data_IF_126896194962
#
_entry.id   IF_126896194962
#
_cell.length_a   1.000
_cell.length_b   1.000
_cell.length_c   1.000
_cell.angle_alpha   90.00
_cell.angle_beta   90.00
_cell.angle_gamma   90.00
#
_symmetry.space_group_name_H-M   'P 1'
#
loop_
_entity.id
_entity.type
_entity.pdbx_description
1 polymer ?
#
# COMPACT_ATOMS: atom_id res chain seq x y z
N UNK A 1 -10.81 -8.20 -9.86
CA UNK A 1 -9.65 -8.71 -10.06
C UNK A 1 -8.86 -9.72 -9.50
N UNK A 2 -9.14 -10.00 -8.27
CA UNK A 2 -8.42 -11.39 -7.34
C UNK A 2 -8.51 -12.21 -8.22
N UNK A 3 -9.79 -12.57 -9.30
CA UNK A 3 -10.00 -14.00 -9.59
C UNK A 3 -9.70 -13.56 -11.62
N UNK A 4 -9.16 -12.42 -12.09
CA UNK A 4 -8.40 -12.52 -13.34
C UNK A 4 -7.86 -13.06 -13.49
N UNK A 5 -7.98 -14.13 -15.13
CA UNK A 5 -6.89 -14.73 -15.82
C UNK A 5 -5.92 -13.93 -16.31
N UNK A 6 -4.45 -14.34 -16.45
CA UNK A 6 -3.81 -13.59 -17.55
C UNK A 6 -4.22 -13.07 -18.49
N UNK A 7 -5.02 -13.49 -19.45
CA UNK A 7 -5.29 -12.99 -20.48
C UNK A 7 -6.04 -12.18 -20.96
N UNK A 8 -7.50 -11.90 -19.04
CA UNK A 8 -7.49 -10.63 -18.88
C UNK A 8 -6.68 -9.39 -18.47
N UNK A 9 -5.92 -10.04 -17.61
CA UNK A 9 -4.97 -8.89 -17.02
C UNK A 9 -4.05 -8.21 -18.54
N UNK A 10 -3.53 -9.14 -18.99
CA UNK A 10 -2.78 -8.94 -20.51
C UNK A 10 -3.38 -7.67 -20.83
N UNK A 11 -4.80 -7.72 -21.49
CA UNK A 11 -5.38 -6.99 -22.12
C UNK A 11 -5.59 -5.65 -21.21
N UNK A 12 -5.73 -5.62 -20.20
CA UNK A 12 -6.12 -4.49 -18.87
C UNK A 12 -4.44 -3.71 -19.26
N UNK A 13 -3.70 -4.43 -19.14
CA UNK A 13 -2.00 -3.62 -19.04
C UNK A 13 -2.01 -3.08 -20.17
N UNK A 14 -2.32 -3.80 -21.56
CA UNK A 14 -2.16 -3.15 -22.48
C UNK A 14 -3.50 -2.07 -23.05
N UNK A 15 -4.45 -1.65 -22.39
CA UNK A 15 -5.13 -0.73 -22.23
C UNK A 15 -4.67 0.46 -21.62
N UNK A 16 -4.55 -0.01 -20.03
CA UNK A 16 -3.78 1.51 -19.56
C UNK A 16 -2.46 1.43 -20.05
N UNK A 17 -1.54 1.13 -20.59
CA UNK A 17 0.05 1.35 -21.77
C UNK A 17 -0.78 2.51 -22.94
N UNK A 18 -1.80 2.33 -23.71
CA UNK A 18 -2.47 3.00 -24.40
C UNK A 18 -3.05 4.34 -24.30
N UNK A 19 -3.56 4.58 -22.84
CA UNK A 19 -4.44 5.53 -22.35
C UNK A 19 -3.30 6.33 -21.45
N UNK A 20 -1.99 5.61 -20.95
CA UNK A 20 -1.16 6.81 -20.82
C UNK A 20 -0.78 6.39 -19.09
N UNK A 21 -1.61 5.80 -18.89
CA UNK A 21 -0.66 4.98 -16.97
C UNK A 21 0.46 4.57 -17.30
N UNK A 22 1.08 4.89 -16.01
CA UNK A 22 2.54 4.54 -16.09
C UNK A 22 3.27 4.13 -15.07
N UNK A 23 2.25 4.36 -13.98
CA UNK A 23 2.57 3.59 -12.20
C UNK A 23 1.19 2.89 -11.76
N UNK A 24 1.43 1.78 -12.47
CA UNK A 24 0.02 1.05 -12.35
C UNK A 24 0.60 0.25 -10.51
N UNK A 25 -0.60 0.34 -9.41
CA UNK A 25 -0.35 -0.04 -8.35
C UNK A 25 -0.31 -1.71 -8.02
N UNK A 26 0.70 -2.14 -7.89
CA UNK A 26 0.89 -3.47 -7.77
C UNK A 26 0.38 -4.65 -6.68
N UNK A 27 -0.32 -4.76 -6.72
CA UNK A 27 -1.03 -5.48 -5.05
C UNK A 27 -1.23 -7.56 -5.36
N UNK A 28 -1.30 -7.74 -6.96
CA UNK A 28 -1.40 -8.94 -6.47
C UNK A 28 -0.10 -9.38 -6.07
N UNK A 29 -0.04 -10.62 -5.59
CA UNK A 29 0.76 -11.45 -5.21
C UNK A 29 1.44 -11.39 -3.79
N UNK A 30 0.64 -9.67 -3.12
CA UNK A 30 0.88 -9.32 -1.96
C UNK A 30 1.10 -10.70 -1.21
N UNK A 31 0.13 -11.37 -0.86
CA UNK A 31 -0.73 -12.76 0.09
C UNK A 31 0.49 -13.07 0.12
N UNK A 32 1.57 -13.98 -1.52
CA UNK A 32 2.10 -14.40 -1.64
C UNK A 32 3.27 -14.20 -0.44
N UNK A 33 3.80 -12.07 -0.53
CA UNK A 33 4.86 -12.09 0.44
C UNK A 33 4.62 -12.19 1.87
N UNK A 34 3.30 -12.10 2.26
CA UNK A 34 2.86 -12.15 3.70
C UNK A 34 2.95 -13.78 4.39
N UNK A 35 2.63 -14.90 3.26
CA UNK A 35 2.51 -15.93 3.46
C UNK A 35 4.15 -16.59 3.64
N UNK A 36 4.85 -15.94 2.84
CA UNK A 36 6.05 -16.60 3.29
C UNK A 36 7.02 -15.70 4.06
N UNK A 37 7.08 -14.24 4.98
CA UNK A 37 7.54 -13.60 5.46
C UNK A 37 7.04 -14.08 7.21
N UNK A 38 5.63 -14.95 6.95
CA UNK A 38 4.82 -15.45 8.58
C UNK A 38 5.75 -16.83 8.20
N UNK A 39 5.63 -17.52 7.27
CA UNK A 39 6.30 -19.29 7.53
C UNK A 39 7.47 -19.21 7.26
N UNK A 40 8.25 -18.38 6.80
CA UNK A 40 9.45 -18.98 6.13
C UNK A 40 10.39 -17.53 7.50
N UNK A 41 9.61 -16.56 7.74
CA UNK A 41 10.82 -15.71 8.90
C UNK A 41 10.35 -15.94 10.08
N UNK A 42 8.89 -15.59 10.84
CA UNK A 42 8.14 -15.05 11.73
C UNK A 42 7.58 -16.55 12.10
N UNK A 43 8.30 -17.69 12.15
CA UNK A 43 7.48 -18.88 12.76
C UNK A 43 6.56 -19.27 13.08
N UNK A 44 5.33 -18.92 11.73
CA UNK A 44 3.89 -19.28 12.04
C UNK A 44 3.91 -20.60 10.41
N UNK A 45 2.42 -21.39 11.61
CA UNK A 45 2.37 -22.63 10.44
C UNK A 45 1.84 -21.79 9.27
N UNK A 46 1.69 -22.87 7.96
CA UNK A 46 0.40 -22.50 7.26
C UNK A 46 -0.52 -21.94 7.46
N UNK A 47 -1.44 -23.13 8.58
CA UNK A 47 -2.98 -22.73 8.46
C UNK A 47 -2.88 -21.64 9.72
N UNK A 48 -1.72 -20.77 10.50
CA UNK A 48 -1.89 -19.52 11.29
C UNK A 48 -2.00 -18.31 10.36
N UNK A 49 -0.83 -18.54 9.02
CA UNK A 49 -0.56 -17.05 8.23
C UNK A 49 -1.90 -17.46 7.59
N UNK A 50 -2.67 -18.24 6.93
CA UNK A 50 -3.88 -18.51 6.50
C UNK A 50 -5.28 -17.83 7.46
N UNK A 51 -5.04 -17.78 9.01
CA UNK A 51 -5.83 -16.98 9.67
C UNK A 51 -5.58 -15.55 9.94
N UNK A 52 -4.56 -15.32 9.33
CA UNK A 52 -3.77 -13.96 8.96
C UNK A 52 -4.50 -13.48 7.70
N UNK A 53 -3.80 -13.89 6.69
CA UNK A 53 -4.17 -13.32 5.10
C UNK A 53 -5.47 -13.58 4.91
N UNK A 54 -6.18 -12.37 4.60
CA UNK A 54 -7.83 -12.12 3.84
C UNK A 54 -8.15 -12.85 2.97
N UNK A 55 -8.82 -13.64 2.44
CA UNK A 55 -9.44 -14.53 1.29
C UNK A 55 -9.87 -13.26 0.10
N UNK A 56 -10.01 -14.27 -1.19
CA UNK A 56 -9.72 -13.39 -2.55
C UNK A 56 -10.97 -12.13 -2.71
N UNK A 57 -11.69 -11.57 -2.16
CA UNK A 57 -12.50 -10.62 -1.89
C UNK A 57 -12.47 -9.78 -1.15
N UNK A 58 -11.18 -9.89 -0.15
CA UNK A 58 -11.39 -8.90 0.98
C UNK A 58 -9.46 -8.66 0.93
N UNK A 59 -8.67 -8.63 -0.08
CA UNK A 59 -7.47 -8.73 -0.30
C UNK A 59 -7.08 -7.53 0.12
N UNK A 60 -7.73 -6.04 -0.61
CA UNK A 60 -8.01 -4.75 -0.85
C UNK A 60 -7.73 -4.01 0.31
N UNK A 61 -8.64 -4.40 1.25
CA UNK A 61 -8.98 -4.14 2.84
C UNK A 61 -7.76 -4.56 3.46
N UNK A 62 -7.80 -6.07 3.70
CA UNK A 62 -6.75 -6.05 4.40
C UNK A 62 -4.98 -5.47 3.90
N UNK A 63 -4.82 -5.53 2.71
CA UNK A 63 -3.57 -4.52 2.22
C UNK A 63 -3.63 -3.37 2.92
N UNK A 64 -4.71 -2.83 2.73
CA UNK A 64 -5.23 -1.27 3.83
C UNK A 64 -4.97 -1.10 5.36
N UNK A 65 -4.49 -2.69 5.93
CA UNK A 65 -4.59 -3.13 7.21
C UNK A 65 -5.82 -2.47 7.99
N UNK A 66 -6.77 -2.70 7.15
CA UNK A 66 -8.37 -2.22 7.71
C UNK A 66 -8.94 -3.77 8.35
N UNK A 67 -8.75 -4.81 7.82
CA UNK A 67 -8.85 -5.99 8.32
C UNK A 67 -7.85 -7.32 8.68
N UNK A 68 -8.47 -8.14 9.46
CA UNK A 68 -7.57 -9.63 9.49
C UNK A 68 -8.49 -10.85 9.29
N UNK A 69 -8.28 -11.66 8.37
CA UNK A 69 -8.32 -12.68 8.01
C UNK A 69 -9.75 -12.94 7.58
N UNK A 70 -10.25 -12.47 7.07
CA UNK A 70 -11.80 -12.36 6.70
C UNK A 70 -11.80 -12.87 4.95
N UNK A 71 -12.99 -14.33 4.82
CA UNK A 71 -13.09 -14.32 3.96
C UNK A 71 -12.35 -15.99 3.76
N UNK A 72 -11.23 -16.18 4.04
CA UNK A 72 -10.30 -17.13 4.15
C UNK A 72 -11.07 -18.71 4.18
N UNK A 73 -10.00 -19.53 4.67
CA UNK A 73 -8.78 -19.59 4.12
C UNK A 73 -8.19 -19.52 2.80
N UNK A 74 -7.00 -19.17 2.14
CA UNK A 74 -6.91 -19.33 1.03
C UNK A 74 -6.28 -20.85 0.78
N UNK A 75 -6.45 -21.74 -0.21
CA UNK A 75 -5.25 -22.90 -0.64
C UNK A 75 -4.12 -22.93 -1.37
N UNK A 76 -3.49 -23.51 -0.89
CA UNK A 76 -2.14 -23.34 -1.21
C UNK A 76 -1.89 -23.31 -3.31
N UNK A 77 -3.08 -24.05 -3.60
CA UNK A 77 -3.03 -23.60 -5.44
C UNK A 77 -3.46 -21.87 -5.59
N UNK A 78 -3.70 -21.60 -4.44
CA UNK A 78 -3.94 -19.82 -4.62
C UNK A 78 -2.91 -19.24 -5.11
N UNK A 79 -2.46 -19.44 -4.04
CA UNK A 79 -0.88 -18.58 -3.81
C UNK A 79 0.02 -18.75 -5.30
N UNK A 80 0.36 -19.83 -5.16
CA UNK A 80 0.89 -20.88 -6.63
C UNK A 80 0.01 -19.57 -7.88
N UNK A 81 -0.53 -19.33 -8.01
CA UNK A 81 -1.02 -18.64 -8.74
C UNK A 81 -0.84 -17.63 -8.72
N UNK A 82 -1.14 -16.85 -7.58
CA UNK A 82 -0.89 -15.53 -7.57
C UNK A 82 0.58 -15.22 -7.57
N UNK A 83 1.35 -16.16 -7.25
CA UNK A 83 2.85 -15.41 -7.39
C UNK A 83 3.33 -15.65 -9.39
N UNK A 84 2.71 -16.31 -9.57
CA UNK A 84 2.98 -16.40 -11.54
C UNK A 84 2.05 -15.42 -12.32
N UNK A 85 1.21 -15.17 -11.54
CA UNK A 85 0.60 -13.82 -11.96
C UNK A 85 1.12 -12.21 -12.25
N UNK A 86 1.37 -12.19 -10.41
CA UNK A 86 2.42 -11.05 -10.27
C UNK A 86 3.64 -10.83 -11.25
N UNK A 87 4.20 -12.15 -11.23
CA UNK A 87 5.27 -12.21 -12.22
C UNK A 87 4.81 -11.44 -13.48
N UNK A 88 3.96 -12.36 -14.10
CA UNK A 88 3.32 -12.22 -15.86
C UNK A 88 2.71 -10.49 -15.57
N UNK A 89 2.06 -9.46 -14.59
CA UNK A 89 1.59 -8.54 -14.32
C UNK A 89 3.01 -7.75 -14.71
N UNK A 90 3.86 -8.04 -13.67
CA UNK A 90 5.14 -7.06 -13.94
C UNK A 90 6.14 -7.02 -14.81
N UNK A 91 6.22 -8.19 -15.36
CA UNK A 91 7.21 -8.52 -16.47
C UNK A 91 6.53 -7.51 -17.80
N UNK A 92 5.16 -7.77 -17.97
CA UNK A 92 4.55 -6.87 -19.03
C UNK A 92 4.22 -5.27 -18.81
N UNK A 93 3.85 -4.96 -17.69
CA UNK A 93 4.27 -3.35 -17.07
C UNK A 93 5.58 -3.21 -17.74
N UNK A 94 6.57 -3.32 -16.90
CA UNK A 94 7.91 -3.26 -17.67
C UNK A 94 8.30 -3.32 -18.95
N UNK A 95 7.80 -4.27 -19.80
CA UNK A 95 8.02 -3.74 -21.27
C UNK A 95 7.46 -3.02 -21.79
N UNK A 96 6.07 -2.28 -21.23
CA UNK A 96 5.61 -1.52 -21.89
C UNK A 96 6.02 -0.21 -21.57
N UNK A 97 6.97 0.09 -20.74
CA UNK A 97 7.65 1.28 -20.14
C UNK A 97 7.25 1.81 -18.53
N UNK A 98 6.09 0.91 -18.24
CA UNK A 98 5.35 1.66 -16.78
C UNK A 98 6.41 1.42 -16.04
N UNK A 99 6.60 1.94 -14.46
CA UNK A 99 7.27 1.28 -13.49
C UNK A 99 6.37 1.00 -12.25
N UNK A 100 6.04 -0.26 -11.83
CA UNK A 100 4.75 -0.45 -10.98
C UNK A 100 5.20 0.33 -9.43
N UNK A 101 3.91 0.56 -8.61
CA UNK A 101 4.18 1.13 -7.70
C UNK A 101 3.86 -0.24 -7.29
N UNK A 102 4.88 -0.36 -6.33
CA UNK A 102 4.96 -1.99 -5.35
C UNK A 102 4.80 -1.41 -3.53
N UNK A 103 3.88 -2.42 -2.97
CA UNK A 103 3.43 -2.07 -1.34
C UNK A 103 4.79 -2.16 -0.57
N UNK A 104 4.67 -0.92 -0.04
CA UNK A 104 5.68 -1.41 0.89
C UNK A 104 5.11 -1.35 2.23
N UNK A 105 6.08 -1.51 3.61
CA UNK A 105 5.51 -1.76 4.42
C UNK A 105 5.49 -0.85 5.98
N UNK A 106 4.63 -0.56 6.33
CA UNK A 106 4.38 0.51 7.58
C UNK A 106 4.36 0.08 8.73
N UNK A 107 4.22 -1.29 9.18
CA UNK A 107 4.33 -2.08 10.40
C UNK A 107 3.25 -3.46 10.89
N UNK A 108 2.24 -3.13 9.41
CA UNK A 108 0.75 -4.25 9.75
C UNK A 108 2.07 -5.84 10.04
N UNK A 109 1.19 -6.52 11.10
CA UNK A 109 1.41 -7.58 11.95
C UNK A 109 0.24 -8.57 12.15
N UNK A 110 -0.14 -9.39 12.37
CA UNK A 110 -0.74 -10.12 13.17
C UNK A 110 -1.11 -10.20 14.49
N UNK A 111 -2.57 -10.23 14.86
CA UNK A 111 -2.64 -9.63 16.18
C UNK A 111 -2.23 -10.18 17.20
N UNK A 112 -2.08 -11.65 16.95
CA UNK A 112 -1.47 -12.47 17.78
C UNK A 112 -0.11 -12.31 18.53
N UNK A 113 0.86 -11.50 17.58
CA UNK A 113 2.48 -11.52 17.20
C UNK A 113 3.43 -11.39 18.51
N UNK A 114 1.84 -10.72 19.54
CA UNK A 114 2.98 -10.84 20.43
C UNK A 114 3.34 -11.98 21.18
N UNK A 115 2.47 -12.97 21.30
CA UNK A 115 2.22 -14.41 21.79
C UNK A 115 3.27 -15.09 20.72
N UNK A 116 3.47 -14.85 19.47
CA UNK A 116 4.62 -15.94 18.46
C UNK A 116 5.89 -15.36 18.52
N UNK A 117 6.21 -13.95 18.58
CA UNK A 117 7.20 -13.55 18.63
C UNK A 117 7.86 -12.89 19.81
N UNK A 118 7.02 -12.61 20.77
CA UNK A 118 7.08 -11.72 21.83
C UNK A 118 7.54 -10.47 21.65
N UNK A 119 7.17 -9.76 20.41
CA UNK A 119 7.02 -8.69 19.98
C UNK A 119 6.00 -7.74 20.62
N UNK A 120 6.38 -6.58 21.06
CA UNK A 120 5.18 -5.65 21.51
C UNK A 120 4.61 -4.88 20.29
N UNK A 121 3.16 -4.49 19.62
CA UNK A 121 2.61 -4.54 18.58
C UNK A 121 1.21 -3.48 18.97
N UNK A 122 1.01 -2.36 18.71
CA UNK A 122 -0.38 -1.41 18.98
C UNK A 122 -1.92 -2.47 18.29
N UNK A 123 -2.46 -2.46 19.30
CA UNK A 123 -3.72 -2.76 18.86
C UNK A 123 -4.86 -1.94 18.22
N UNK A 124 -4.97 -2.22 17.21
CA UNK A 124 -5.88 -0.94 16.22
C UNK A 124 -7.48 -0.85 15.93
N UNK A 125 -7.94 -1.91 17.07
CA UNK A 125 -9.38 -1.53 17.45
C UNK A 125 -10.22 -2.36 15.73
N UNK A 126 -11.28 -1.80 15.44
CA UNK A 126 -11.83 -2.19 14.65
C UNK A 126 -11.98 -0.93 13.22
N UNK A 127 -12.42 -1.54 12.22
CA UNK A 127 -12.49 -0.92 11.05
C UNK A 127 -14.08 -1.66 10.20
N UNK A 128 -15.38 -0.79 10.37
CA UNK A 128 -16.52 -1.06 10.02
C UNK A 128 -17.05 -2.22 10.51
N UNK A 129 -16.50 -3.04 11.56
CA UNK A 129 -16.83 -4.59 12.68
C UNK A 129 -16.02 -5.23 12.12
N UNK A 130 -14.69 -5.33 11.48
CA UNK A 130 -13.53 -5.58 11.14
C UNK A 130 -12.46 -5.77 12.21
N UNK A 131 -11.78 -6.65 12.97
CA UNK A 131 -10.63 -6.67 13.52
C UNK A 131 -9.55 -6.31 12.53
N UNK A 132 -8.97 -5.19 12.88
CA UNK A 132 -7.90 -4.68 12.55
C UNK A 132 -6.26 -5.69 12.80
N UNK A 133 -5.53 -6.07 11.90
CA UNK A 133 -3.89 -6.23 12.25
C UNK A 133 -3.65 -5.15 13.38
N UNK A 134 -2.78 -5.73 14.10
CA UNK A 134 -1.96 -4.70 14.78
C UNK A 134 -0.57 -4.47 13.83
N UNK A 135 -0.21 -2.84 14.45
CA UNK A 135 1.17 -2.57 14.34
C UNK A 135 2.34 -2.82 14.91
N UNK A 136 3.33 -2.86 14.45
CA UNK A 136 4.53 -2.55 15.56
C UNK A 136 5.17 -1.05 15.54
N UNK A 137 5.65 -0.34 16.53
CA UNK A 137 5.81 0.62 16.44
C UNK A 137 7.03 1.13 15.48
N UNK A 138 7.13 2.04 14.74
CA UNK A 138 8.29 1.72 13.74
C UNK A 138 9.64 2.40 14.29
N UNK A 139 9.46 2.86 15.45
CA UNK A 139 10.45 3.21 16.41
C UNK A 139 10.90 2.34 17.09
N UNK A 140 10.51 0.89 17.45
CA UNK A 140 10.97 -0.29 17.48
C UNK A 140 12.03 -1.24 16.93
N UNK A 141 12.83 -1.82 17.31
CA UNK A 141 13.72 -2.98 16.67
C UNK A 141 12.78 -4.28 16.13
N UNK A 142 11.77 -4.43 16.62
CA UNK A 142 11.14 -5.41 16.30
C UNK A 142 10.39 -4.76 14.92
N UNK A 143 10.29 -3.35 14.48
CA UNK A 143 9.63 -2.59 12.82
C UNK A 143 11.01 -3.23 12.03
N UNK A 144 12.22 -2.62 12.54
CA UNK A 144 13.01 -3.23 11.62
C UNK A 144 13.75 -4.34 11.22
N UNK A 145 13.92 -5.08 12.17
CA UNK A 145 13.91 -6.64 11.54
C UNK A 145 12.60 -7.12 10.42
N UNK A 146 11.43 -6.45 11.31
CA UNK A 146 10.44 -7.43 10.42
C UNK A 146 10.28 -6.71 8.75
N UNK A 147 10.99 -5.17 8.88
CA UNK A 147 10.95 -4.76 7.21
C UNK A 147 11.73 -4.86 6.71
N UNK A 148 12.99 -5.30 6.89
CA UNK A 148 14.09 -5.95 6.18
C UNK A 148 13.62 -7.77 5.93
N UNK A 149 12.91 -8.12 6.94
CA UNK A 149 12.66 -10.10 6.08
C UNK A 149 11.70 -9.25 5.19
N UNK A 150 10.72 -8.46 5.52
CA UNK A 150 9.47 -8.08 4.60
C UNK A 150 10.14 -7.49 3.24
N UNK A 151 10.95 -6.70 2.85
CA UNK A 151 11.08 -6.14 1.80
C UNK A 151 12.03 -6.96 0.95
N UNK A 152 12.90 -7.80 1.71
CA UNK A 152 13.57 -9.10 0.95
C UNK A 152 12.61 -10.27 0.71
N UNK A 153 11.19 -10.86 1.18
CA UNK A 153 10.19 -11.44 0.75
C UNK A 153 9.54 -10.63 -0.83
N UNK A 154 9.50 -9.60 -0.35
CA UNK A 154 8.92 -8.52 -2.10
C UNK A 154 9.98 -8.56 -2.97
N UNK A 155 10.97 -8.60 -2.59
CA UNK A 155 12.02 -8.35 -3.70
C UNK A 155 12.14 -9.35 -4.49
N UNK A 156 12.26 -10.58 -3.50
CA UNK A 156 12.16 -11.90 -4.49
C UNK A 156 11.33 -12.63 -5.30
N UNK A 157 9.68 -11.81 -5.40
CA UNK A 157 8.94 -12.05 -5.65
C UNK A 157 8.83 -11.13 -6.51
N UNK A 158 8.53 -9.58 -6.61
CA UNK A 158 8.10 -8.59 -7.35
C UNK A 158 9.75 -7.69 -7.85
N UNK A 159 10.66 -8.03 -7.56
CA UNK A 159 11.60 -7.30 -7.91
C UNK A 159 11.91 -6.10 -6.96
N UNK A 160 12.55 -5.11 -7.73
CA UNK A 160 12.62 -3.59 -6.50
C UNK A 160 11.34 -2.64 -7.60
N UNK A 161 11.58 -1.47 -7.25
CA UNK A 161 10.55 -0.28 -7.85
C UNK A 161 11.26 0.89 -7.32
N UNK A 162 10.96 2.00 -8.40
CA UNK A 162 11.41 3.28 -7.90
C UNK A 162 10.36 3.91 -6.67
N UNK A 163 9.17 3.32 -6.94
CA UNK A 163 7.99 3.48 -6.00
C UNK A 163 7.23 2.46 -5.00
N UNK A 164 6.74 2.73 -3.73
CA UNK A 164 6.54 1.85 -3.28
C UNK A 164 5.51 2.94 -2.30
N UNK A 165 4.05 2.26 -1.75
CA UNK A 165 2.93 3.04 -1.54
C UNK A 165 2.31 2.55 -0.16
N UNK A 166 2.30 3.25 0.48
CA UNK A 166 2.19 3.14 1.95
C UNK A 166 1.31 4.18 2.42
N UNK A 167 0.60 3.70 3.30
CA UNK A 167 -0.62 4.97 4.18
C UNK A 167 -0.84 4.16 5.36
N UNK A 168 0.51 4.82 6.23
CA UNK A 168 0.75 4.41 7.86
C UNK A 168 -0.60 5.10 9.01
N UNK A 169 -1.23 5.00 9.70
CA UNK A 169 -2.03 5.94 10.54
C UNK A 169 -3.16 6.14 9.98
N UNK A 170 -3.69 5.75 9.06
CA UNK A 170 -4.84 6.16 8.37
C UNK A 170 -6.10 5.65 8.83
N UNK A 171 -7.36 6.30 8.37
CA UNK A 171 -9.13 5.99 8.90
C UNK A 171 -8.61 5.52 10.32
N UNK A 172 -8.58 6.36 11.22
CA UNK A 172 -8.88 6.52 12.37
C UNK A 172 -8.15 5.32 13.32
N UNK A 173 -6.57 5.90 12.80
CA UNK A 173 -5.39 4.45 13.46
C UNK A 173 -5.22 4.91 14.78
N UNK A 174 -5.09 3.76 15.87
CA UNK A 174 -4.39 4.22 16.87
C UNK A 174 -2.97 3.99 17.30
N UNK A 175 -2.61 5.41 17.70
CA UNK A 175 -1.14 6.16 17.82
C UNK A 175 -0.43 5.87 18.83
N UNK A 176 -1.10 5.42 20.09
CA UNK A 176 -1.79 5.84 21.51
C UNK A 176 0.22 5.25 21.49
N UNK A 177 1.05 6.31 22.44
CA UNK A 177 2.42 5.64 22.45
C UNK A 177 3.23 5.66 21.54
N UNK A 178 2.78 6.48 20.01
CA UNK A 178 4.16 6.08 19.27
C UNK A 178 4.15 7.44 18.66
N UNK A 179 5.43 8.19 18.81
CA UNK A 179 6.35 9.09 18.13
C UNK A 179 6.30 9.11 16.97
N UNK A 180 4.96 9.85 16.27
CA UNK A 180 4.82 9.83 14.96
C UNK A 180 5.25 10.78 14.00
N UNK A 181 6.16 11.68 14.64
CA UNK A 181 7.07 12.13 13.49
C UNK A 181 8.55 11.14 13.40
N UNK A 182 9.14 10.57 14.61
CA UNK A 182 9.97 9.67 14.23
C UNK A 182 9.57 8.19 13.66
N UNK A 183 8.13 8.17 13.90
CA UNK A 183 7.96 6.78 12.63
C UNK A 183 7.54 6.94 11.69
N UNK A 184 7.16 8.33 11.23
CA UNK A 184 7.44 8.24 9.55
C UNK A 184 8.57 8.04 8.87
N UNK A 185 9.88 8.99 9.55
CA UNK A 185 11.27 8.85 9.12
C UNK A 185 11.73 7.35 9.09
N UNK A 186 11.29 6.41 10.12
CA UNK A 186 11.93 5.14 10.31
C UNK A 186 11.52 4.14 9.20
N UNK A 187 9.83 4.64 8.82
CA UNK A 187 8.91 4.01 7.61
C UNK A 187 9.76 3.96 6.33
N UNK A 188 10.28 5.49 6.01
CA UNK A 188 11.13 6.10 5.34
C UNK A 188 12.19 5.58 5.13
N UNK A 189 12.78 5.03 5.72
CA UNK A 189 14.43 4.87 5.75
C UNK A 189 14.39 3.15 5.43
N UNK A 190 13.28 2.73 6.05
CA UNK A 190 13.07 1.16 5.93
C UNK A 190 12.62 0.76 4.79
N UNK A 191 12.30 1.89 3.63
CA UNK A 191 11.88 1.76 2.39
C UNK A 191 13.27 1.82 1.55
N UNK A 192 14.01 3.11 1.79
CA UNK A 192 15.29 3.83 1.22
C UNK A 192 16.38 2.38 1.84
N UNK A 193 16.83 1.99 2.82
CA UNK A 193 17.37 0.92 2.54
C UNK A 193 17.05 -0.52 1.61
N UNK A 194 15.87 -0.31 1.78
CA UNK A 194 15.21 -1.94 0.64
C UNK A 194 15.92 -1.11 -0.89
N UNK A 195 15.44 0.01 -1.26
CA UNK A 195 16.29 1.26 -2.73
C UNK A 195 16.44 2.25 -2.42
N UNK A 196 17.72 2.26 -2.68
CA UNK A 196 18.22 3.85 -1.97
C UNK A 196 17.22 4.67 -3.02
N UNK A 197 17.05 4.77 -4.29
CA UNK A 197 16.71 5.64 -4.71
C UNK A 197 15.10 5.79 -5.07
N UNK A 198 14.67 5.03 -3.77
CA UNK A 198 12.85 5.07 -3.61
C UNK A 198 11.82 6.22 -3.49
N UNK A 199 11.03 6.18 -4.54
CA UNK A 199 10.17 7.55 -3.57
C UNK A 199 8.61 6.59 -3.04
N UNK A 200 8.00 7.13 -1.74
CA UNK A 200 7.17 6.90 -0.95
C UNK A 200 5.96 7.72 -2.15
N UNK A 201 5.24 6.62 -2.48
CA UNK A 201 3.90 7.34 -2.85
C UNK A 201 2.43 6.99 -1.54
N UNK A 202 1.45 8.51 -1.20
CA UNK A 202 1.16 8.19 -0.11
C UNK A 202 -0.36 8.97 -0.60
N UNK A 203 -1.72 8.72 0.24
CA UNK A 203 -2.58 8.87 -0.69
C UNK A 203 -3.28 9.72 0.05
N UNK A 204 -3.84 11.37 -0.03
CA UNK A 204 -4.38 12.14 0.58
C UNK A 204 -5.70 11.74 0.98
N UNK A 205 -5.75 10.90 1.96
CA UNK A 205 -6.75 10.18 2.57
C UNK A 205 -7.43 10.64 3.68
N UNK A 206 -8.20 11.82 4.00
CA UNK A 206 -8.58 12.66 5.53
C UNK A 206 -7.39 12.36 6.22
N UNK A 207 -6.62 13.22 6.45
CA UNK A 207 -6.07 13.13 7.11
C UNK A 207 -5.86 13.53 8.26
N UNK A 208 -5.06 13.33 9.07
CA UNK A 208 -5.49 14.33 10.71
C UNK A 208 -3.57 14.88 10.57
N UNK A 209 -3.68 16.04 11.61
CA UNK A 209 -2.30 15.81 12.35
C UNK A 209 -1.44 15.45 12.32
N UNK A 210 -1.60 13.79 12.89
CA UNK A 210 -0.80 13.25 12.59
C UNK A 210 -0.26 12.46 11.09
N UNK A 211 -0.92 12.49 10.31
CA UNK A 211 -0.61 12.10 8.84
C UNK A 211 -0.06 13.18 7.83
N UNK A 212 -0.31 14.34 8.70
CA UNK A 212 0.49 15.64 7.92
C UNK A 212 2.04 16.13 8.75
N UNK A 213 2.41 15.47 9.79
CA UNK A 213 3.62 15.10 10.33
C UNK A 213 4.96 14.16 9.10
N UNK A 214 4.61 13.55 8.06
CA UNK A 214 4.63 13.29 7.25
C UNK A 214 5.67 14.11 6.77
N UNK A 215 4.82 15.36 6.03
CA UNK A 215 5.78 16.47 5.31
C UNK A 215 7.11 17.22 5.74
N UNK A 216 7.27 16.87 7.03
CA UNK A 216 8.36 17.24 7.64
C UNK A 216 9.28 16.19 7.80
N UNK A 217 8.76 15.09 7.56
CA UNK A 217 9.83 13.68 7.89
C UNK A 217 10.59 12.91 6.64
N UNK A 218 10.11 13.47 5.82
CA UNK A 218 10.63 12.84 3.86
C UNK A 218 11.38 14.15 3.21
N UNK A 219 12.05 13.96 2.78
CA UNK A 219 12.70 15.03 1.96
C UNK A 219 11.70 15.22 1.14
N UNK A 220 12.08 16.50 -0.16
CA UNK A 220 10.78 16.72 -0.90
C UNK A 220 11.94 16.02 -2.45
N UNK A 221 10.92 15.81 -3.26
CA UNK A 221 11.34 14.67 -4.29
C UNK A 221 11.22 13.07 -3.87
N UNK A 222 11.30 13.08 -2.83
CA UNK A 222 11.27 11.73 -1.78
C UNK A 222 9.78 10.92 -1.97
N UNK A 223 8.64 11.93 -1.94
CA UNK A 223 7.50 11.91 -1.44
C UNK A 223 6.78 12.31 -2.49
N UNK A 224 5.42 11.70 -3.03
CA UNK A 224 4.18 11.66 -3.90
C UNK A 224 3.08 11.64 -3.32
N UNK A 225 2.11 12.68 -3.21
CA UNK A 225 0.81 12.67 -2.60
C UNK A 225 -0.22 12.45 -3.75
N UNK A 226 -0.77 11.55 -3.66
CA UNK A 226 -2.08 11.51 -4.83
C UNK A 226 -3.25 11.73 -3.78
N UNK A 227 -3.39 12.80 -4.23
CA UNK A 227 -4.46 14.11 -3.52
C UNK A 227 -5.96 13.71 -4.14
N UNK A 228 -6.62 12.29 -3.41
CA UNK A 228 -7.56 11.94 -3.82
C UNK A 228 -8.94 12.50 -4.05
N UNK A 229 -9.11 13.68 -3.97
CA UNK A 229 -10.08 14.38 -3.81
C UNK A 229 -10.17 15.35 -4.78
N UNK A 230 -8.80 15.71 -5.29
CA UNK A 230 -8.83 17.16 -6.44
C UNK A 230 -10.41 17.70 -7.07
N UNK A 231 -10.82 17.11 -7.73
CA UNK A 231 -11.81 17.70 -8.14
C UNK A 231 -13.33 18.14 -7.29
N UNK A 232 -12.86 17.64 -6.07
CA UNK A 232 -13.96 18.25 -5.09
C UNK A 232 -13.18 19.51 -4.37
N UNK A 233 -11.97 18.95 -3.73
CA UNK A 233 -11.45 20.01 -2.50
C UNK A 233 -10.03 19.83 -2.77
N UNK A 234 -8.79 19.80 -3.73
CA UNK A 234 -8.08 20.39 -4.11
C UNK A 234 -6.94 20.74 -2.68
N UNK A 235 -5.94 20.12 -2.35
CA UNK A 235 -5.18 20.46 -0.95
C UNK A 235 -3.56 20.63 -1.23
N UNK A 236 -3.35 21.10 -2.85
CA UNK A 236 -1.94 20.96 -2.85
C UNK A 236 -1.14 22.15 -2.52
N UNK A 237 -1.58 23.54 -2.12
CA UNK A 237 -1.35 24.31 -0.99
C UNK A 237 -0.29 23.76 0.35
N UNK A 238 -1.11 22.97 0.55
CA UNK A 238 -1.04 22.28 1.97
C UNK A 238 0.58 21.35 2.25
N UNK A 239 0.95 21.41 1.11
CA UNK A 239 1.79 19.68 1.27
C UNK A 239 3.08 20.07 1.14
N UNK A 240 3.85 21.49 1.09
CA UNK A 240 4.92 22.17 1.43
C UNK A 240 5.98 21.83 0.40
N UNK A 241 6.05 21.80 -1.13
CA UNK A 241 6.22 21.65 -1.93
C UNK A 241 7.01 20.10 -2.32
N UNK A 242 6.16 19.34 -1.55
CA UNK A 242 5.64 18.03 -1.98
C UNK A 242 5.49 17.55 -3.46
N UNK A 243 5.92 16.70 -4.16
CA UNK A 243 5.30 16.12 -5.52
C UNK A 243 4.05 15.65 -5.10
N UNK A 244 3.08 16.15 -5.93
CA UNK A 244 1.47 15.81 -5.80
C UNK A 244 0.97 15.28 -7.23
N UNK A 245 -0.05 14.65 -6.93
CA UNK A 245 -0.83 14.10 -8.46
C UNK A 245 -2.19 14.57 -8.07
N UNK A 246 -2.90 15.11 -9.09
CA UNK A 246 -4.30 15.72 -9.53
C UNK A 246 -5.36 14.28 -9.59
N UNK A 247 -6.15 13.53 -8.46
CA UNK A 247 -6.69 12.41 -8.80
C UNK A 247 -7.99 12.52 -8.40
N UNK A 248 -8.84 11.73 -9.19
CA UNK A 248 -10.30 11.73 -9.09
C UNK A 248 -10.76 10.06 -8.52
N UNK A 249 -11.80 10.01 -7.82
CA UNK A 249 -12.18 8.59 -7.58
C UNK A 249 -13.74 8.60 -8.26
N UNK A 250 -13.18 7.62 -10.05
CA UNK A 250 -14.35 7.70 -10.86
C UNK A 250 -15.17 6.75 -10.63
N UNK A 251 -15.18 5.62 -9.85
CA UNK A 251 -15.76 4.49 -9.41
C UNK A 251 -16.26 4.24 -7.74
N UNK A 252 -15.81 5.38 -7.20
CA UNK A 252 -16.36 5.37 -5.64
C UNK A 252 -17.78 4.38 -5.23
N UNK A 253 -17.09 3.89 -4.34
CA UNK A 253 -18.28 2.57 -3.81
C UNK A 253 -18.54 1.67 -4.59
N UNK A 254 -17.85 1.31 -5.43
CA UNK A 254 -18.01 0.27 -6.65
C UNK A 254 -18.99 0.78 -7.65
N UNK A 255 -19.51 2.28 -7.71
CA UNK A 255 -20.33 2.27 -9.21
C UNK A 255 -19.60 2.00 -10.42
N UNK A 256 -20.40 1.85 -11.49
CA UNK A 256 -19.86 1.24 -12.58
C UNK A 256 -19.39 2.32 -13.73
N UNK A 257 -20.48 3.33 -13.27
CA UNK A 257 -20.20 4.40 -13.89
C UNK A 257 -19.50 5.87 -14.00
N UNK A 258 -18.62 6.35 -14.66
CA UNK A 258 -18.36 7.65 -14.48
C UNK A 258 -18.69 8.62 -13.05
N UNK A 259 -17.50 8.38 -12.02
CA UNK A 259 -17.65 9.43 -10.55
C UNK A 259 -16.61 10.79 -10.91
N UNK A 260 -17.30 11.75 -10.92
CA UNK A 260 -16.27 12.62 -10.75
C UNK A 260 -16.76 14.35 -11.30
N UNK A 261 -16.62 15.32 -10.84
CA UNK A 261 -16.39 16.31 -11.50
C UNK A 261 -15.77 16.44 -12.45
N UNK A 262 -16.35 15.95 -13.32
CA UNK A 262 -15.65 16.16 -14.60
C UNK A 262 -15.23 17.88 -14.72
N UNK A 263 -15.86 19.02 -14.91
CA UNK A 263 -16.22 20.12 -15.52
C UNK A 263 -14.84 20.82 -14.58
N UNK A 264 -15.03 20.30 -12.92
CA UNK A 264 -14.10 20.82 -12.25
C UNK A 264 -12.46 20.43 -12.48
N UNK A 265 -12.39 18.82 -12.85
CA UNK A 265 -10.88 18.30 -13.00
C UNK A 265 -10.57 19.23 -14.86
N UNK A 266 -11.48 19.48 -15.61
CA UNK A 266 -11.14 20.25 -16.96
C UNK A 266 -10.45 21.42 -16.64
N UNK A 267 -11.25 22.27 -15.81
CA UNK A 267 -11.04 23.68 -15.52
C UNK A 267 -9.84 23.68 -14.84
N UNK A 268 -9.77 23.39 -13.30
CA UNK A 268 -9.24 23.51 -12.41
C UNK A 268 -7.88 23.16 -12.76
N UNK A 269 -7.66 22.17 -13.22
CA UNK A 269 -6.32 21.46 -13.39
C UNK A 269 -5.21 21.88 -13.83
N UNK A 270 -5.60 23.07 -14.63
CA UNK A 270 -4.34 23.61 -15.16
C UNK A 270 -3.96 25.08 -14.38
N UNK A 271 -5.08 25.23 -13.78
CA UNK A 271 -5.09 26.33 -12.56
C UNK A 271 -4.43 26.18 -11.39
N UNK A 272 -4.74 24.57 -10.97
CA UNK A 272 -3.90 24.43 -9.57
C UNK A 272 -2.17 23.85 -10.25
N UNK A 273 -2.15 23.28 -11.42
CA UNK A 273 -1.01 22.74 -12.01
C UNK A 273 0.21 24.31 -11.48
N UNK A 274 -0.51 25.04 -12.06
CA UNK A 274 0.42 26.13 -12.77
C UNK A 274 0.77 26.96 -11.48
N UNK A 275 -0.04 27.14 -10.22
CA UNK A 275 -0.52 27.77 -9.26
C UNK A 275 0.55 27.36 -7.92
N UNK A 276 0.92 25.88 -7.80
CA UNK A 276 2.04 25.30 -7.08
C UNK A 276 2.84 24.63 -7.70
#
# INVERSE_FOLDING_TARGET
MSVWTWDRWQKEIDWMALHGVNMPLQIIGLDVVWKKLLTEDLGYSSDEANKFIAGPCFQAWWGMNNLEGWGGPNKDWWYTRQATLAKNILARERELGMEPVLPGYAGMVPSDIASKKGYSANNQGNWCYFTRPYILDPNSTAFSEVSELYYKRLAELMGTSTYYSMDPFHEGANTDGIDVPSAYKKIYNAMHKAKEDAKWVIQFWQWSDAQYKVLSQVDQGKLIILDLSSDCSPHFSEYKGHDSVYCILPNFGGRTGIFGRLEASINNYYTDIETY
#
